data_IF_766729056968
#
_entry.id   IF_766729056968
#
_cell.length_a   1.000
_cell.length_b   1.000
_cell.length_c   1.000
_cell.angle_alpha   90.00
_cell.angle_beta   90.00
_cell.angle_gamma   90.00
#
_symmetry.space_group_name_H-M   'P 1'
#
loop_
_entity.id
_entity.type
_entity.pdbx_description
1 polymer ?
#
# COMPACT_ATOMS: atom_id res chain seq x y z
N UNK A 1 -41.32 -17.86 23.68
CA UNK A 1 -40.28 -18.97 23.72
C UNK A 1 -39.83 -19.02 22.53
N UNK A 2 -40.37 -18.58 21.20
CA UNK A 2 -40.30 -19.15 19.78
C UNK A 2 -38.85 -17.99 19.45
N UNK A 3 -39.40 -16.99 19.81
CA UNK A 3 -38.79 -15.62 19.70
C UNK A 3 -37.65 -14.96 20.45
N UNK A 4 -37.66 -15.66 22.10
CA UNK A 4 -35.91 -15.55 22.15
C UNK A 4 -35.20 -16.60 21.70
N UNK A 5 -35.34 -17.68 20.83
CA UNK A 5 -34.35 -18.31 20.12
C UNK A 5 -34.06 -18.18 18.93
N UNK A 6 -35.03 -16.68 18.20
CA UNK A 6 -34.61 -16.46 17.24
C UNK A 6 -33.65 -15.20 17.12
N UNK A 7 -33.76 -14.31 18.40
CA UNK A 7 -33.19 -13.28 18.74
C UNK A 7 -31.72 -13.25 19.31
N UNK A 8 -31.78 -15.34 19.85
CA UNK A 8 -30.61 -15.26 20.31
C UNK A 8 -29.77 -15.66 18.68
N UNK A 9 -29.99 -16.71 17.98
CA UNK A 9 -29.85 -17.01 16.42
C UNK A 9 -28.90 -15.67 15.49
N UNK A 10 -29.81 -14.57 15.50
CA UNK A 10 -29.26 -13.40 15.03
C UNK A 10 -28.35 -12.70 15.80
N UNK A 11 -28.49 -12.46 17.11
CA UNK A 11 -27.01 -12.21 17.63
C UNK A 11 -25.81 -12.52 17.46
N UNK A 12 -26.03 -14.45 17.88
CA UNK A 12 -24.61 -14.98 17.32
C UNK A 12 -23.75 -15.00 15.78
N UNK A 13 -24.85 -14.60 15.10
CA UNK A 13 -24.26 -14.43 13.53
C UNK A 13 -23.63 -12.96 13.61
N UNK A 14 -23.85 -12.16 13.90
CA UNK A 14 -22.93 -10.33 13.79
C UNK A 14 -21.69 -10.27 14.26
N UNK A 15 -21.29 -11.62 15.18
CA UNK A 15 -19.92 -11.29 15.44
C UNK A 15 -18.49 -11.76 14.68
N UNK A 16 -19.16 -12.12 13.70
CA UNK A 16 -17.95 -12.97 13.16
C UNK A 16 -17.39 -11.81 11.82
N UNK A 17 -18.01 -10.63 11.49
CA UNK A 17 -17.34 -9.61 10.46
C UNK A 17 -16.33 -8.86 11.48
N UNK A 18 -15.35 -9.40 11.88
CA UNK A 18 -14.01 -8.91 12.28
C UNK A 18 -13.04 -8.33 11.16
N UNK A 19 -13.40 -7.47 10.18
CA UNK A 19 -12.57 -6.59 9.22
C UNK A 19 -11.37 -6.94 9.53
N UNK A 20 -10.71 -8.18 9.26
CA UNK A 20 -8.96 -7.85 9.53
C UNK A 20 -8.74 -7.25 7.75
N UNK A 21 -8.32 -5.93 8.56
CA UNK A 21 -7.56 -5.21 7.65
C UNK A 21 -6.42 -6.02 7.62
N UNK A 22 -5.80 -7.01 6.74
CA UNK A 22 -4.42 -7.43 6.33
C UNK A 22 -3.46 -5.93 6.16
N UNK A 23 -2.27 -6.47 7.14
CA UNK A 23 -1.24 -5.21 7.03
C UNK A 23 -0.84 -5.03 5.41
N UNK A 24 -1.23 -3.78 4.97
CA UNK A 24 -0.94 -3.12 3.61
C UNK A 24 0.50 -3.61 3.62
N UNK A 25 1.47 -3.97 2.57
CA UNK A 25 2.69 -3.92 2.38
C UNK A 25 3.26 -3.02 2.47
N UNK A 26 4.64 -2.79 3.32
CA UNK A 26 5.15 -1.48 3.68
C UNK A 26 5.57 -1.22 2.16
N UNK A 27 6.20 -0.05 2.21
CA UNK A 27 6.57 1.01 1.01
C UNK A 27 7.85 0.55 0.54
N UNK A 28 8.60 -0.33 1.31
CA UNK A 28 10.23 -0.90 1.20
C UNK A 28 9.76 -1.59 -0.20
N UNK A 29 8.71 -2.67 0.67
CA UNK A 29 8.28 -4.03 0.16
C UNK A 29 7.71 -3.45 -1.85
N UNK A 30 6.96 -2.71 -1.52
CA UNK A 30 6.40 -2.36 -3.11
C UNK A 30 7.12 -1.94 -3.75
N UNK A 31 8.08 -0.87 -3.46
CA UNK A 31 9.16 -0.78 -3.84
C UNK A 31 10.33 -1.52 -5.01
N UNK A 32 10.57 -2.69 -4.07
CA UNK A 32 11.63 -3.80 -4.11
C UNK A 32 11.01 -4.57 -5.86
N UNK A 33 9.78 -4.86 -5.05
CA UNK A 33 8.53 -5.48 -5.72
C UNK A 33 8.21 -4.99 -7.44
N UNK A 34 7.94 -3.70 -7.45
CA UNK A 34 7.22 -3.74 -8.24
C UNK A 34 8.40 -2.19 -9.06
N UNK A 35 9.73 -1.54 -8.58
CA UNK A 35 10.26 -0.73 -9.36
C UNK A 35 11.13 -1.63 -10.22
N UNK A 36 11.69 -2.82 -9.37
CA UNK A 36 12.84 -3.37 -10.45
C UNK A 36 11.97 -4.35 -11.85
N UNK A 37 11.01 -4.44 -12.13
CA UNK A 37 10.14 -4.54 -13.45
C UNK A 37 10.43 -4.13 -14.56
N UNK A 38 11.53 -2.82 -14.14
CA UNK A 38 11.11 -1.98 -15.59
C UNK A 38 12.23 -1.66 -15.54
N UNK A 39 13.43 -1.27 -14.45
CA UNK A 39 14.61 -0.61 -14.53
C UNK A 39 15.46 -1.14 -13.17
N UNK A 40 16.40 -1.21 -12.82
CA UNK A 40 17.67 -1.36 -12.11
C UNK A 40 17.10 -0.13 -10.62
N UNK A 41 16.85 -0.64 -9.41
CA UNK A 41 16.35 -0.14 -8.38
C UNK A 41 17.10 1.19 -7.91
N UNK A 42 18.26 1.42 -8.14
CA UNK A 42 20.23 1.97 -8.32
C UNK A 42 19.50 3.77 -8.65
N UNK A 43 18.32 3.77 -9.46
CA UNK A 43 17.99 5.02 -10.46
C UNK A 43 17.66 5.58 -9.35
N UNK A 44 16.64 4.94 -8.77
CA UNK A 44 16.18 6.09 -7.34
C UNK A 44 16.37 5.92 -6.51
N UNK A 45 17.23 4.85 -5.88
CA UNK A 45 18.23 4.32 -4.81
C UNK A 45 19.71 5.90 -4.76
N UNK A 46 19.95 6.14 -5.57
CA UNK A 46 21.33 7.28 -6.08
C UNK A 46 20.29 8.71 -6.05
N UNK A 47 18.92 8.73 -5.58
CA UNK A 47 18.81 10.19 -5.45
C UNK A 47 17.99 10.40 -4.18
N UNK A 48 18.39 11.67 -3.55
CA UNK A 48 17.60 12.59 -2.52
C UNK A 48 16.85 13.46 -3.49
N UNK A 49 15.31 13.39 -2.46
CA UNK A 49 14.38 13.92 -2.98
C UNK A 49 13.82 14.22 -1.64
N UNK A 50 12.75 15.43 -1.73
CA UNK A 50 11.68 15.75 -0.74
C UNK A 50 10.72 14.79 -1.40
N UNK A 51 9.24 14.46 -0.53
CA UNK A 51 8.54 13.56 -0.50
C UNK A 51 7.54 14.17 -1.55
N UNK A 52 7.48 15.38 -1.87
CA UNK A 52 6.56 15.69 -2.84
C UNK A 52 6.98 15.88 -4.28
N UNK A 53 8.45 15.70 -4.30
CA UNK A 53 9.08 15.50 -5.58
C UNK A 53 9.07 14.01 -5.93
N UNK A 54 8.98 13.01 -4.61
CA UNK A 54 8.93 11.73 -5.08
C UNK A 54 7.41 11.39 -5.33
N UNK A 55 6.81 11.80 -4.98
CA UNK A 55 5.35 11.55 -5.04
C UNK A 55 4.88 11.76 -6.61
N UNK A 56 5.45 12.95 -7.62
CA UNK A 56 5.70 13.47 -8.82
C UNK A 56 6.10 12.21 -9.18
N UNK A 57 7.34 11.77 -8.98
CA UNK A 57 8.37 10.95 -9.37
C UNK A 57 8.17 9.39 -9.64
N UNK A 58 6.78 8.77 -8.44
CA UNK A 58 6.27 7.62 -8.52
C UNK A 58 4.90 7.41 -9.16
N UNK A 59 4.39 8.67 -9.07
CA UNK A 59 2.84 8.79 -9.85
C UNK A 59 3.31 8.66 -11.83
N UNK A 60 4.91 9.18 -11.73
CA UNK A 60 5.01 9.02 -13.25
C UNK A 60 5.48 7.95 -13.92
N UNK A 61 6.05 7.07 -13.07
CA UNK A 61 6.65 5.66 -13.01
C UNK A 61 5.16 4.68 -13.51
N UNK A 62 4.09 4.75 -12.17
CA UNK A 62 2.88 4.46 -12.69
C UNK A 62 1.87 4.24 -13.66
N UNK A 63 2.43 5.29 -14.25
CA UNK A 63 2.02 5.82 -15.48
C UNK A 63 2.50 4.92 -16.50
N UNK A 64 3.55 4.93 -16.66
CA UNK A 64 4.84 3.78 -17.24
C UNK A 64 4.14 2.26 -17.34
N UNK A 65 4.17 1.98 -15.96
CA UNK A 65 3.36 0.73 -15.43
C UNK A 65 2.15 0.19 -16.17
N UNK A 66 1.60 0.57 -16.79
CA UNK A 66 0.49 0.22 -17.50
C UNK A 66 -0.54 -0.43 -16.03
N UNK A 67 -0.78 -0.02 -15.23
CA UNK A 67 -1.51 -0.33 -14.20
C UNK A 67 -0.90 -1.50 -13.07
N UNK A 68 0.11 -1.90 -13.34
CA UNK A 68 1.37 -2.78 -12.41
C UNK A 68 1.53 -2.13 -11.09
N UNK A 69 1.13 -0.79 -11.06
CA UNK A 69 1.46 0.16 -9.79
C UNK A 69 0.18 1.03 -9.82
N UNK A 70 -0.64 0.79 -8.90
CA UNK A 70 -1.88 1.69 -8.38
C UNK A 70 -1.41 3.29 -7.31
N UNK A 71 -2.16 3.92 -7.71
CA UNK A 71 -2.19 5.37 -7.29
C UNK A 71 -1.33 4.99 -5.25
N UNK A 72 -2.51 4.51 -4.87
CA UNK A 72 -1.95 3.56 -3.32
C UNK A 72 -0.30 3.72 -3.41
N UNK A 73 0.06 2.97 -3.94
CA UNK A 73 0.83 1.74 -4.04
C UNK A 73 2.16 2.93 -4.39
N UNK A 74 1.79 3.49 -5.14
CA UNK A 74 2.99 5.14 -5.80
C UNK A 74 3.35 5.97 -4.39
N UNK A 75 2.10 6.11 -3.93
CA UNK A 75 2.57 7.45 -2.51
C UNK A 75 2.90 6.36 -1.44
N UNK A 76 2.79 4.97 -1.11
CA UNK A 76 3.48 4.60 -0.41
C UNK A 76 5.19 4.33 -0.60
N UNK A 77 5.45 4.02 -1.62
CA UNK A 77 7.14 4.10 -2.60
C UNK A 77 7.83 5.45 -2.19
N UNK A 78 6.82 6.60 -2.69
CA UNK A 78 6.90 8.13 -2.31
C UNK A 78 7.47 8.24 -0.61
N UNK A 79 6.33 7.48 -0.15
CA UNK A 79 6.76 7.56 1.71
C UNK A 79 8.56 6.89 2.18
N UNK A 80 8.49 5.81 1.66
CA UNK A 80 9.73 4.90 1.72
C UNK A 80 10.95 5.73 1.18
N UNK A 81 10.84 5.71 -0.41
CA UNK A 81 12.27 6.84 -0.36
C UNK A 81 12.21 7.85 -0.25
N UNK A 82 11.34 8.87 0.46
CA UNK A 82 11.79 9.88 0.98
C UNK A 82 12.22 10.16 2.41
N UNK A 83 11.56 8.73 3.29
CA UNK A 83 12.49 8.63 4.92
C UNK A 83 13.62 8.16 4.74
N UNK A 84 14.26 7.82 4.01
CA UNK A 84 15.27 7.21 3.05
C UNK A 84 16.56 7.86 3.39
N UNK A 85 16.12 9.65 3.62
CA UNK A 85 17.23 10.83 3.79
C UNK A 85 17.27 11.55 5.37
N UNK A 86 16.32 10.77 5.88
CA UNK A 86 16.06 11.38 7.39
C UNK A 86 16.86 10.94 8.15
N UNK A 87 18.21 10.68 7.82
CA UNK A 87 19.31 10.41 9.21
C UNK A 87 19.74 11.57 9.92
#
# INVERSE_FOLDING_TARGET
MKNALIILLVVLLAASFAFSAEPEPDGKALFEAKCSRCHALDRSLKKTKTLPEWKKTTAKMAKYAKGAITEKEAEQIAEYLAGRNEK
#
